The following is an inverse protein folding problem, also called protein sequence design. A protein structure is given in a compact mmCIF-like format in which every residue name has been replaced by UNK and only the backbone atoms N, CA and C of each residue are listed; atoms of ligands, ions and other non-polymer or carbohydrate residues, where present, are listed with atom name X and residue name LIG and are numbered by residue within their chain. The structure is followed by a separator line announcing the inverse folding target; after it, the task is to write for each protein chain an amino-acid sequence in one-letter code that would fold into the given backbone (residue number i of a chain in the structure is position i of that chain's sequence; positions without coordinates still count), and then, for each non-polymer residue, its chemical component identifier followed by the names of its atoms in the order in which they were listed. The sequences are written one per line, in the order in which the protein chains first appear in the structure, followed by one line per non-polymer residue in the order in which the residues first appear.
data_IF_140128983148
#
_entry.id   IF_140128983148
#
_cell.length_a   1.000
_cell.length_b   1.000
_cell.length_c   1.000
_cell.angle_alpha   90.00
_cell.angle_beta   90.00
_cell.angle_gamma   90.00
#
_symmetry.space_group_name_H-M   'P 1'
#
loop_
_entity.id
_entity.type
_entity.pdbx_description
1 polymer ?
#
# COMPACT_ATOMS: atom_id res chain seq x y z
N UNK A 1 11.74 -24.33 -24.54
CA UNK A 1 11.45 -22.58 -23.89
C UNK A 1 10.54 -22.71 -22.81
N UNK A 2 11.24 -21.81 -21.72
CA UNK A 2 10.30 -22.38 -20.42
C UNK A 2 9.07 -21.39 -20.06
N UNK A 3 8.22 -22.49 -19.90
CA UNK A 3 6.83 -21.87 -19.62
C UNK A 3 6.39 -21.40 -18.47
N UNK A 4 5.69 -20.39 -17.98
CA UNK A 4 5.37 -19.85 -17.06
C UNK A 4 3.97 -19.49 -16.99
N UNK A 5 3.51 -19.58 -15.44
CA UNK A 5 2.09 -18.78 -15.21
C UNK A 5 1.97 -17.44 -14.63
N UNK A 6 0.81 -16.80 -15.30
CA UNK A 6 0.79 -15.76 -14.72
C UNK A 6 -0.82 -15.03 -15.07
N UNK A 7 -1.49 -13.91 -14.16
CA UNK A 7 -2.57 -13.75 -14.56
C UNK A 7 -2.35 -12.75 -15.25
N UNK A 8 -3.39 -12.79 -16.54
CA UNK A 8 -3.79 -12.07 -17.51
C UNK A 8 -4.92 -11.53 -17.90
N UNK A 9 -5.42 -9.79 -18.07
CA UNK A 9 -6.39 -9.08 -17.57
C UNK A 9 -6.41 -8.36 -19.07
N UNK A 10 -7.59 -8.43 -19.23
CA UNK A 10 -8.30 -8.13 -20.86
C UNK A 10 -9.75 -7.61 -20.66
N UNK A 11 -9.64 -6.33 -21.30
CA UNK A 11 -10.73 -5.28 -21.68
C UNK A 11 -11.73 -6.09 -22.92
N UNK A 12 -12.78 -6.83 -22.58
CA UNK A 12 -13.52 -7.56 -23.33
C UNK A 12 -15.10 -6.76 -23.14
N UNK A 13 -15.41 -6.51 -24.48
CA UNK A 13 -16.88 -5.54 -24.18
C UNK A 13 -17.21 -4.67 -22.61
N UNK A 14 -15.90 -3.74 -22.66
CA UNK A 14 -16.20 -3.02 -21.30
C UNK A 14 -16.29 -3.41 -20.04
N UNK A 15 -15.62 -4.91 -20.01
CA UNK A 15 -15.36 -5.68 -18.53
C UNK A 15 -13.68 -6.11 -18.35
N UNK A 16 -13.62 -6.07 -17.80
CA UNK A 16 -12.13 -6.77 -17.52
C UNK A 16 -12.28 -8.08 -16.93
N UNK A 17 -11.69 -8.95 -18.05
CA UNK A 17 -11.68 -10.70 -17.56
C UNK A 17 -10.39 -10.86 -17.05
N UNK A 18 -10.19 -11.50 -16.32
CA UNK A 18 -8.50 -12.22 -15.57
C UNK A 18 -8.64 -13.55 -15.86
N UNK A 19 -7.39 -13.88 -15.88
CA UNK A 19 -7.68 -15.28 -16.56
C UNK A 19 -6.07 -15.80 -16.31
N UNK A 20 -5.99 -16.90 -15.42
CA UNK A 20 -4.80 -17.71 -15.15
C UNK A 20 -3.90 -18.22 -16.85
N UNK A 21 -2.71 -17.69 -17.30
CA UNK A 21 -2.32 -18.20 -18.77
C UNK A 21 -0.86 -18.66 -18.41
N UNK A 22 -0.52 -19.53 -19.57
CA UNK A 22 0.45 -20.16 -19.81
C UNK A 22 1.27 -18.73 -20.86
N UNK A 23 2.67 -18.61 -20.28
CA UNK A 23 3.55 -18.16 -21.11
C UNK A 23 4.67 -18.05 -21.41
N UNK A 24 5.63 -18.08 -22.57
CA UNK A 24 6.83 -17.96 -22.35
C UNK A 24 7.92 -17.06 -21.92
N UNK A 25 9.13 -16.91 -21.47
CA UNK A 25 9.94 -16.19 -21.41
C UNK A 25 10.12 -15.28 -22.34
N UNK A 26 9.75 -15.61 -23.48
CA UNK A 26 10.05 -14.41 -24.60
C UNK A 26 9.24 -13.22 -24.68
N UNK A 27 7.92 -14.08 -24.47
CA UNK A 27 6.75 -12.75 -24.04
C UNK A 27 6.80 -11.76 -23.21
N UNK A 28 7.62 -12.01 -22.39
CA UNK A 28 7.51 -10.44 -21.20
C UNK A 28 8.44 -9.47 -22.14
N UNK A 29 8.21 -8.22 -21.42
CA UNK A 29 8.28 -7.09 -21.76
C UNK A 29 9.90 -6.88 -21.76
N UNK A 30 10.70 -5.93 -22.17
CA UNK A 30 12.10 -5.30 -22.07
C UNK A 30 12.44 -4.74 -20.80
N UNK A 31 13.36 -5.37 -20.38
CA UNK A 31 13.83 -5.13 -19.04
C UNK A 31 15.52 -5.62 -18.65
N UNK A 32 16.15 -5.14 -17.90
CA UNK A 32 17.38 -5.66 -18.08
C UNK A 32 17.55 -7.01 -17.07
N UNK A 33 16.43 -6.77 -16.39
CA UNK A 33 16.48 -7.47 -15.12
C UNK A 33 15.76 -9.24 -15.14
N UNK A 34 15.76 -10.02 -14.99
CA UNK A 34 14.51 -11.32 -15.13
C UNK A 34 14.85 -11.73 -13.84
N UNK A 35 13.61 -12.14 -13.07
CA UNK A 35 13.08 -12.35 -11.30
C UNK A 35 12.23 -13.69 -11.50
N UNK A 36 12.78 -14.67 -10.99
CA UNK A 36 11.35 -15.74 -10.72
C UNK A 36 10.76 -15.06 -9.60
N UNK A 37 9.52 -15.02 -9.68
CA UNK A 37 8.62 -14.32 -8.34
C UNK A 37 8.42 -15.61 -7.14
N UNK A 38 8.46 -15.02 -6.37
CA UNK A 38 8.04 -15.98 -5.04
C UNK A 38 6.72 -15.52 -4.50
N UNK A 39 6.67 -14.08 -4.16
CA UNK A 39 5.60 -13.92 -3.80
C UNK A 39 5.25 -11.91 -4.48
N UNK A 40 3.81 -12.03 -4.31
CA UNK A 40 3.20 -10.71 -5.06
C UNK A 40 2.38 -10.44 -3.51
N UNK A 41 1.84 -9.10 -3.37
CA UNK A 41 0.57 -9.25 -2.69
C UNK A 41 -0.91 -8.44 -3.10
N UNK A 42 -1.83 -8.37 -2.94
CA UNK A 42 -3.33 -8.07 -3.08
C UNK A 42 -3.13 -6.35 -3.16
N UNK A 43 -3.41 -5.08 -3.55
CA UNK A 43 -3.73 -4.20 -3.49
C UNK A 43 -4.76 -3.67 -4.20
N UNK A 44 -5.30 -2.18 -3.46
CA UNK A 44 -6.36 -1.70 -4.11
C UNK A 44 -6.29 -1.37 -5.36
N UNK A 45 -5.60 -0.90 -5.87
CA UNK A 45 -4.86 -0.75 -7.11
C UNK A 45 -5.01 -1.68 -8.10
N UNK A 46 -4.95 -3.09 -7.79
CA UNK A 46 -4.54 -4.39 -8.37
C UNK A 46 -6.05 -4.12 -8.67
N UNK A 47 -7.43 -4.72 -7.82
CA UNK A 47 -8.22 -4.69 -7.66
C UNK A 47 -8.97 -3.55 -8.51
N UNK A 48 -9.02 -2.37 -8.53
CA UNK A 48 -9.52 -1.50 -9.96
C UNK A 48 -9.18 -1.73 -11.03
N UNK A 49 -7.22 -2.50 -11.21
CA UNK A 49 -7.48 -2.71 -12.65
C UNK A 49 -7.70 -4.20 -13.25
N UNK A 50 -8.44 -5.26 -12.43
CA UNK A 50 -8.71 -6.38 -12.49
C UNK A 50 -10.29 -6.69 -12.55
N UNK A 51 -10.60 -5.22 -12.18
CA UNK A 51 -12.78 -5.27 -11.78
C UNK A 51 -13.24 -3.97 -13.35
N UNK A 52 -11.97 -2.75 -12.64
CA UNK A 52 -12.78 -1.90 -13.59
C UNK A 52 -12.23 -1.02 -14.58
N UNK A 53 -12.81 -1.25 -15.75
CA UNK A 53 -11.77 -0.79 -16.99
C UNK A 53 -11.28 0.69 -17.30
N UNK A 54 -12.29 1.67 -16.84
CA UNK A 54 -12.78 2.93 -16.74
C UNK A 54 -11.59 3.33 -15.14
N UNK A 55 -11.21 2.47 -14.57
CA UNK A 55 -10.47 3.37 -13.22
C UNK A 55 -9.28 4.18 -13.57
N UNK A 56 -9.10 4.18 -14.87
CA UNK A 56 -7.42 4.68 -15.34
C UNK A 56 -6.28 4.11 -14.84
N UNK A 57 -5.94 3.25 -13.85
CA UNK A 57 -5.10 2.60 -13.43
C UNK A 57 -4.77 1.74 -14.80
N UNK A 58 -5.09 1.17 -15.79
CA UNK A 58 -4.59 0.36 -17.25
C UNK A 58 -5.08 1.04 -18.05
N UNK A 59 -4.11 1.88 -18.81
CA UNK A 59 -4.43 2.78 -20.06
C UNK A 59 -4.90 1.50 -21.58
N UNK A 60 -3.79 0.53 -21.52
CA UNK A 60 -4.37 -0.29 -22.51
C UNK A 60 -3.76 -2.20 -22.04
N UNK A 61 -4.87 -2.17 -22.39
CA UNK A 61 -4.88 -3.84 -21.97
C UNK A 61 -4.80 -4.44 -23.10
N UNK A 62 -3.83 -5.87 -23.29
CA UNK A 62 -3.83 -6.71 -22.07
C UNK A 62 -2.89 -6.28 -21.36
N UNK A 63 -2.70 -7.04 -19.96
CA UNK A 63 -2.07 -6.15 -19.14
C UNK A 63 -1.75 -8.19 -18.65
N UNK A 64 -0.30 -8.23 -17.56
CA UNK A 64 -0.08 -9.24 -16.44
C UNK A 64 -0.36 -7.95 -15.47
N UNK A 65 -1.08 -8.21 -14.51
CA UNK A 65 -1.60 -7.54 -13.12
C UNK A 65 -0.58 -7.91 -11.94
N UNK A 66 -0.51 -6.80 -11.00
CA UNK A 66 0.11 -6.71 -9.07
C UNK A 66 1.09 -6.01 -9.86
N UNK A 67 1.13 -5.17 -9.10
CA UNK A 67 1.76 -3.64 -8.56
C UNK A 67 3.00 -3.83 -7.56
N UNK A 68 3.43 -5.08 -6.88
CA UNK A 68 4.53 -5.26 -6.54
C UNK A 68 4.81 -7.11 -6.34
N UNK A 69 6.44 -6.89 -6.30
CA UNK A 69 6.44 -8.96 -6.09
C UNK A 69 8.13 -8.60 -5.33
N UNK A 70 8.17 -9.30 -5.16
CA UNK A 70 9.74 -9.89 -4.10
C UNK A 70 10.12 -11.28 -4.92
N UNK A 71 11.08 -11.71 -5.30
CA UNK A 71 11.64 -12.63 -6.16
C UNK A 71 13.66 -12.75 -6.02
N UNK A 72 14.04 -13.82 -6.60
CA UNK A 72 15.28 -14.04 -6.66
C UNK A 72 15.60 -13.87 -8.22
N UNK A 73 16.56 -12.93 -8.56
CA UNK A 73 17.17 -12.44 -10.07
C UNK A 73 17.68 -13.96 -10.48
N UNK A 74 17.34 -14.13 -11.76
CA UNK A 74 17.57 -15.36 -12.65
C UNK A 74 18.76 -14.97 -13.64
N UNK A 75 18.64 -13.62 -14.54
CA UNK A 75 19.42 -13.18 -15.34
C UNK A 75 19.26 -11.19 -15.16
N UNK A 76 20.46 -11.28 -15.37
CA UNK A 76 20.72 -9.67 -15.34
C UNK A 76 21.74 -9.34 -16.68
N UNK A 77 21.27 -8.32 -16.97
CA UNK A 77 22.11 -7.17 -18.21
C UNK A 77 23.35 -6.02 -17.42
N UNK A 78 22.27 -5.60 -16.33
CA UNK A 78 22.66 -4.37 -15.59
C UNK A 78 23.54 -5.04 -14.05
N UNK A 79 24.92 -4.18 -14.54
CA UNK A 79 26.15 -4.86 -13.34
C UNK A 79 25.95 -4.76 -11.64
N UNK A 80 24.49 -4.11 -11.47
CA UNK A 80 24.43 -3.76 -9.82
C UNK A 80 23.90 -5.32 -9.62
N UNK A 81 23.06 -6.26 -10.32
CA UNK A 81 22.55 -6.82 -10.29
C UNK A 81 22.78 -8.22 -10.85
N UNK A 82 22.92 -9.76 -10.07
CA UNK A 82 23.50 -10.78 -10.64
C UNK A 82 22.61 -12.31 -9.87
N UNK A 83 22.29 -13.07 -10.98
CA UNK A 83 21.50 -14.20 -10.41
C UNK A 83 22.14 -14.93 -9.02
N UNK A 84 20.43 -15.16 -8.58
CA UNK A 84 20.55 -15.25 -6.89
C UNK A 84 20.46 -14.08 -6.33
N UNK A 85 20.60 -13.04 -6.38
CA UNK A 85 20.52 -11.99 -5.38
C UNK A 85 18.50 -11.76 -5.48
N UNK A 86 18.26 -11.27 -3.80
CA UNK A 86 16.97 -11.53 -3.63
C UNK A 86 16.70 -9.65 -3.75
N UNK A 87 15.37 -9.79 -4.67
CA UNK A 87 14.88 -8.34 -4.87
C UNK A 87 13.48 -8.37 -4.12
N UNK A 88 13.18 -7.17 -4.53
CA UNK A 88 12.17 -6.14 -4.34
C UNK A 88 11.63 -5.51 -5.45
N UNK A 89 10.36 -5.54 -6.28
CA UNK A 89 9.70 -4.31 -7.14
C UNK A 89 8.43 -3.72 -6.68
N UNK A 90 8.12 -2.78 -6.20
CA UNK A 90 7.00 -1.83 -5.97
C UNK A 90 7.07 -0.60 -6.54
N UNK A 91 6.12 0.26 -7.09
CA UNK A 91 5.59 1.09 -7.72
C UNK A 91 5.81 1.08 -9.16
N UNK A 92 6.19 2.32 -9.32
CA UNK A 92 6.46 2.57 -11.15
C UNK A 92 5.26 2.04 -12.07
N UNK A 93 5.73 1.81 -13.37
CA UNK A 93 5.07 0.95 -13.56
C UNK A 93 4.27 -0.36 -13.96
N UNK A 94 4.93 -0.74 -12.93
CA UNK A 94 5.02 -2.49 -12.55
C UNK A 94 2.94 -2.48 -12.87
N UNK A 95 2.53 -3.71 -13.66
CA UNK A 95 1.28 -4.32 -13.13
C UNK A 95 0.67 -3.03 -14.02
N UNK A 96 0.93 -1.97 -14.46
CA UNK A 96 0.13 -0.73 -14.62
C UNK A 96 0.11 -0.52 -16.37
N UNK A 97 1.58 -0.27 -16.40
CA UNK A 97 2.20 -0.02 -17.93
C UNK A 97 2.98 -0.61 -18.42
N UNK A 98 3.59 -1.87 -17.80
CA UNK A 98 4.43 -2.65 -17.73
C UNK A 98 4.07 -4.13 -16.97
N UNK A 99 4.52 -5.12 -17.56
CA UNK A 99 3.95 -6.73 -16.74
C UNK A 99 4.23 -6.72 -15.40
N UNK A 100 3.47 -7.43 -14.66
CA UNK A 100 3.16 -7.27 -13.29
C UNK A 100 3.64 -7.98 -12.59
N UNK A 101 3.62 -8.31 -11.13
CA UNK A 101 4.20 -9.38 -10.27
C UNK A 101 3.16 -10.03 -10.05
N UNK A 102 1.55 -10.51 -10.69
CA UNK A 102 1.11 -11.89 -10.33
C UNK A 102 1.54 -13.15 -11.77
N UNK A 103 2.62 -12.94 -11.78
CA UNK A 103 3.31 -13.85 -12.76
C UNK A 103 4.59 -14.41 -11.68
N UNK A 104 4.52 -15.84 -12.18
CA UNK A 104 5.90 -16.75 -11.83
C UNK A 104 7.03 -16.58 -12.12
N UNK A 105 7.44 -15.50 -13.44
CA UNK A 105 8.57 -14.39 -13.92
C UNK A 105 8.40 -13.22 -14.33
N UNK A 106 9.06 -12.17 -13.97
CA UNK A 106 9.06 -10.92 -14.35
C UNK A 106 10.21 -10.12 -14.95
N UNK A 107 10.57 -9.56 -16.24
CA UNK A 107 11.44 -8.55 -16.54
C UNK A 107 11.11 -7.47 -16.58
N UNK A 108 11.86 -6.97 -15.54
CA UNK A 108 11.89 -5.17 -15.21
C UNK A 108 13.29 -4.32 -15.55
N UNK A 109 12.84 -3.16 -15.65
CA UNK A 109 14.28 -2.25 -15.27
C UNK A 109 14.95 -2.35 -14.35
N UNK A 110 16.23 -2.24 -14.49
CA UNK A 110 16.85 -2.51 -13.21
C UNK A 110 16.99 -1.18 -12.24
N UNK A 111 16.34 -0.03 -12.56
CA UNK A 111 16.17 0.89 -12.13
C UNK A 111 14.84 0.95 -11.13
N UNK A 112 13.99 -0.07 -11.26
CA UNK A 112 12.98 -0.23 -10.55
C UNK A 112 13.17 -1.21 -9.03
N UNK A 113 14.34 -1.48 -9.11
CA UNK A 113 14.75 -2.74 -8.20
C UNK A 113 15.62 -2.65 -6.79
N UNK A 114 14.80 -2.80 -5.88
CA UNK A 114 15.10 -2.64 -4.47
C UNK A 114 16.02 -3.98 -4.38
N UNK A 115 17.16 -4.16 -3.64
CA UNK A 115 18.34 -5.50 -2.95
C UNK A 115 16.86 -5.89 -2.00
N UNK A 116 16.77 -6.69 -1.40
CA UNK A 116 16.20 -7.23 -0.27
C UNK A 116 16.89 -7.23 0.62
N UNK A 117 16.23 -6.14 1.84
CA UNK A 117 17.20 -5.53 3.22
C UNK A 117 17.55 -6.82 4.13
N UNK A 118 18.42 -6.85 4.33
CA UNK A 118 18.92 -7.79 5.85
C UNK A 118 17.86 -7.44 6.70
N UNK A 119 17.28 -8.55 7.13
CA UNK A 119 16.25 -8.71 8.56
C UNK A 119 14.65 -8.86 7.37
N UNK A 120 14.35 -8.99 5.92
CA UNK A 120 13.34 -9.25 5.92
C UNK A 120 13.27 -10.49 4.84
N UNK A 121 12.97 -11.23 4.91
CA UNK A 121 11.91 -12.49 3.99
C UNK A 121 11.82 -12.18 2.63
N UNK A 122 11.65 -12.82 1.66
CA UNK A 122 10.82 -12.16 0.19
C UNK A 122 9.20 -12.35 0.64
N UNK A 123 8.53 -13.21 1.92
CA UNK A 123 7.48 -13.11 2.25
C UNK A 123 7.20 -12.38 2.94
N UNK A 124 7.84 -11.49 3.91
CA UNK A 124 7.61 -10.56 4.69
C UNK A 124 7.64 -8.97 3.98
N UNK A 125 8.71 -9.02 2.78
CA UNK A 125 8.76 -8.32 2.10
C UNK A 125 7.20 -7.76 1.30
N UNK A 126 6.75 -8.87 1.06
CA UNK A 126 5.50 -8.81 0.77
C UNK A 126 4.08 -8.57 1.45
N UNK A 127 4.51 -9.00 3.32
CA UNK A 127 3.31 -8.43 3.98
C UNK A 127 3.77 -7.03 4.38
N UNK A 128 4.19 -6.51 3.80
CA UNK A 128 4.56 -5.15 3.55
C UNK A 128 4.61 -4.80 2.66
N UNK A 129 4.89 -5.30 1.21
CA UNK A 129 3.96 -4.87 0.00
C UNK A 129 4.06 -2.97 -0.59
N UNK A 130 3.27 -2.95 -1.85
CA UNK A 130 3.45 -0.98 -1.65
C UNK A 130 2.53 -1.02 -0.30
N UNK A 131 1.66 -1.32 0.08
CA UNK A 131 0.69 -0.77 1.31
C UNK A 131 1.51 -0.28 2.51
N UNK A 132 2.17 -1.53 2.68
CA UNK A 132 3.48 -1.00 3.94
C UNK A 132 4.79 -0.08 3.66
N UNK A 133 4.45 -0.02 2.12
CA UNK A 133 6.04 1.01 1.74
C UNK A 133 5.06 2.78 1.91
N UNK A 134 3.74 2.59 1.19
CA UNK A 134 2.85 4.01 1.81
C UNK A 134 2.64 4.37 3.22
N UNK A 135 2.10 2.87 4.09
CA UNK A 135 2.66 3.48 5.46
C UNK A 135 3.56 3.95 6.24
N UNK A 136 5.04 3.45 5.69
CA UNK A 136 6.27 3.78 5.93
C UNK A 136 6.42 5.49 5.55
N UNK A 137 6.23 5.78 4.51
CA UNK A 137 6.28 6.82 4.09
C UNK A 137 5.62 7.89 4.48
N UNK A 138 4.12 7.37 4.50
CA UNK A 138 3.37 8.68 5.86
C UNK A 138 4.09 8.48 7.17
N UNK A 139 4.71 7.52 7.62
CA UNK A 139 5.34 8.00 9.16
C UNK A 139 6.37 8.60 8.73
N UNK A 140 7.27 8.83 7.79
CA UNK A 140 8.37 9.42 7.32
C UNK A 140 8.09 10.64 7.53
N UNK A 141 7.02 11.16 6.62
CA UNK A 141 6.50 12.32 6.11
C UNK A 141 5.60 13.14 7.59
N UNK A 142 5.48 12.36 8.34
CA UNK A 142 5.02 12.72 9.63
C UNK A 142 6.13 12.92 10.49
N UNK A 143 7.45 12.74 10.84
CA UNK A 143 8.22 12.89 11.66
C UNK A 143 9.40 13.98 11.00
N UNK A 144 9.19 14.10 9.30
CA UNK A 144 10.02 15.15 8.92
C UNK A 144 9.32 16.25 9.26
N UNK A 145 7.80 16.20 9.55
CA UNK A 145 7.04 17.66 9.97
C UNK A 145 7.29 18.14 11.44
N UNK A 146 8.12 17.07 12.08
CA UNK A 146 8.23 17.51 13.93
C UNK A 146 7.31 16.75 14.60
N UNK A 147 6.67 15.42 13.62
CA UNK A 147 5.42 15.07 14.85
C UNK A 147 6.26 13.85 15.66
N UNK A 148 6.42 13.89 16.74
CA UNK A 148 6.55 12.72 17.23
C UNK A 148 5.84 11.89 18.81
N UNK A 149 6.06 11.36 19.11
CA UNK A 149 5.18 10.24 20.32
C UNK A 149 4.60 11.05 21.29
N UNK A 150 5.16 12.28 21.49
CA UNK A 150 4.60 12.69 22.92
C UNK A 150 3.72 14.53 22.40
N UNK A 151 3.83 14.71 21.16
CA UNK A 151 3.20 15.67 20.60
C UNK A 151 1.62 15.09 20.64
N UNK A 152 1.39 14.29 20.52
CA UNK A 152 -0.38 13.67 20.93
C UNK A 152 -0.45 12.75 19.84
N UNK A 153 -1.92 12.22 20.14
CA UNK A 153 -2.16 11.35 19.06
C UNK A 153 -2.49 11.19 17.69
N UNK A 154 -2.07 10.47 17.22
CA UNK A 154 -1.90 9.89 15.64
C UNK A 154 -3.22 9.51 15.00
N UNK A 155 -4.35 10.25 14.38
CA UNK A 155 -5.34 9.26 13.91
C UNK A 155 -4.98 8.80 12.62
N UNK A 156 -5.31 7.47 12.52
CA UNK A 156 -5.15 6.47 11.15
C UNK A 156 -6.94 6.08 10.78
N UNK A 157 -6.98 6.46 9.20
CA UNK A 157 -8.39 6.64 8.49
C UNK A 157 -8.05 4.95 7.93
N UNK A 158 -8.71 4.82 7.51
CA UNK A 158 -9.06 3.29 6.61
C UNK A 158 -8.28 1.95 7.42
N UNK A 159 -8.10 2.17 8.77
CA UNK A 159 -7.42 1.37 9.66
C UNK A 159 -7.53 0.37 9.39
N UNK A 160 -8.32 -0.80 8.99
CA UNK A 160 -8.47 -2.44 8.96
C UNK A 160 -8.13 -2.40 7.56
N UNK A 161 -8.06 -1.74 6.25
CA UNK A 161 -6.97 -2.26 5.18
C UNK A 161 -5.27 -2.09 5.49
N UNK A 162 -5.05 -2.57 4.06
CA UNK A 162 -3.59 -3.00 4.19
C UNK A 162 -2.35 -1.40 4.88
N UNK A 163 -2.86 -0.20 4.08
CA UNK A 163 -1.87 0.67 4.54
C UNK A 163 -2.32 1.00 5.84
N UNK A 164 -3.55 0.94 6.19
CA UNK A 164 -3.96 1.63 7.94
C UNK A 164 -3.62 1.20 8.87
N UNK A 165 -3.60 -0.46 8.92
CA UNK A 165 -3.16 -1.62 9.76
C UNK A 165 -1.46 -0.98 9.51
N UNK A 166 -0.69 -1.42 8.75
CA UNK A 166 0.50 -0.76 8.84
C UNK A 166 0.88 0.16 9.37
N UNK A 167 0.48 1.06 9.26
CA UNK A 167 0.69 2.38 9.99
C UNK A 167 0.59 2.48 11.36
N UNK A 168 -0.46 1.67 11.47
CA UNK A 168 -1.11 1.35 13.10
C UNK A 168 0.07 0.43 13.98
N UNK A 169 0.25 -0.52 13.24
CA UNK A 169 1.62 -1.25 13.85
C UNK A 169 3.01 -0.38 13.69
N UNK A 170 3.28 0.47 12.84
CA UNK A 170 4.72 1.29 12.35
C UNK A 170 4.84 2.36 13.46
N UNK A 171 3.24 3.10 14.11
CA UNK A 171 3.63 4.26 15.20
C UNK A 171 3.40 3.49 16.08
N UNK A 172 2.58 2.08 16.49
CA UNK A 172 3.17 1.67 17.83
C UNK A 172 4.36 1.34 18.18
N UNK A 173 5.01 0.74 17.15
CA UNK A 173 6.77 0.58 17.39
C UNK A 173 7.72 1.55 17.54
N UNK A 174 6.98 2.34 17.16
CA UNK A 174 7.87 4.33 17.65
C UNK A 174 7.37 4.51 18.83
N UNK A 175 6.34 4.20 19.42
CA UNK A 175 5.48 4.89 20.69
C UNK A 175 4.94 5.72 20.61
N UNK A 176 4.08 5.48 19.68
CA UNK A 176 3.01 6.87 19.53
C UNK A 176 1.73 6.02 20.18
N UNK A 177 1.19 7.21 20.16
CA UNK A 177 -0.45 6.65 20.85
C UNK A 177 -1.04 6.97 19.80
N UNK A 178 -1.81 6.17 19.21
CA UNK A 178 -2.81 5.50 17.80
C UNK A 178 -4.15 5.64 17.76
N UNK A 179 -4.82 6.46 17.34
CA UNK A 179 -6.65 6.14 17.25
C UNK A 179 -6.55 5.38 15.63
N UNK A 180 -7.57 4.73 15.63
CA UNK A 180 -7.83 3.55 14.43
C UNK A 180 -9.20 4.58 14.30
N UNK A 181 -9.75 4.37 12.81
CA UNK A 181 -10.97 4.58 12.39
C UNK A 181 -11.41 3.86 11.44
N UNK A 182 -12.68 2.64 11.63
CA UNK A 182 -13.20 1.92 10.77
C UNK A 182 -14.69 1.90 10.49
N UNK A 183 -14.87 1.72 9.18
CA UNK A 183 -16.35 1.34 9.32
C UNK A 183 -16.60 -0.01 9.62
N UNK A 184 -15.56 -0.73 10.01
CA UNK A 184 -16.04 -2.39 10.40
C UNK A 184 -15.17 -2.26 11.73
N UNK A 185 -15.92 -0.88 12.88
CA UNK A 185 -15.39 -1.14 13.65
C UNK A 185 -15.49 -1.90 14.60
N UNK A 186 -16.70 -2.82 14.91
CA UNK A 186 -17.42 -3.84 15.80
C UNK A 186 -16.40 -4.99 15.26
N UNK A 187 -16.73 -5.62 13.49
CA UNK A 187 -15.55 -6.75 13.52
C UNK A 187 -14.35 -6.79 13.57
N UNK A 188 -13.61 -5.66 13.74
CA UNK A 188 -12.55 -5.60 13.47
C UNK A 188 -11.70 -4.92 15.08
N UNK A 189 -12.78 -4.76 16.03
CA UNK A 189 -11.97 -4.21 17.32
C UNK A 189 -10.77 -4.58 17.68
N UNK A 190 -10.89 -6.29 18.14
CA UNK A 190 -9.80 -7.11 18.70
C UNK A 190 -8.50 -7.03 17.65
N UNK A 191 -8.63 -6.92 16.87
CA UNK A 191 -7.87 -6.95 15.21
C UNK A 191 -6.83 -5.52 15.30
N UNK A 192 -7.58 -4.61 15.40
CA UNK A 192 -7.02 -3.08 15.78
C UNK A 192 -6.25 -2.74 16.87
N UNK A 193 -6.61 -3.53 18.04
CA UNK A 193 -6.01 -3.37 19.40
C UNK A 193 -4.95 -4.41 19.16
N UNK A 194 -4.57 -5.63 18.85
CA UNK A 194 -3.68 -6.49 18.84
C UNK A 194 -2.71 -5.44 17.77
N UNK A 195 -2.91 -4.29 17.07
CA UNK A 195 -1.95 -4.11 15.90
C UNK A 195 -1.38 -2.86 17.00
N UNK A 196 -1.76 -2.16 17.55
CA UNK A 196 -1.90 -1.25 18.78
C UNK A 196 -2.08 -0.41 18.79
N UNK A 197 -3.60 0.13 18.37
CA UNK A 197 -4.80 1.04 18.47
C UNK A 197 -4.97 1.27 19.92
N UNK A 198 -5.27 2.23 20.39
CA UNK A 198 -5.23 2.72 21.95
C UNK A 198 -6.81 3.02 21.59
N UNK A 199 -7.13 3.77 21.03
CA UNK A 199 -8.63 3.95 20.58
C UNK A 199 -8.92 3.25 19.05
N UNK A 200 -10.25 2.64 19.04
CA UNK A 200 -11.10 2.49 17.56
C UNK A 200 -12.57 3.49 17.78
N UNK A 201 -12.13 3.81 16.76
CA UNK A 201 -13.88 4.52 16.30
C UNK A 201 -14.16 4.53 15.04
N UNK A 202 -15.70 5.00 14.75
CA UNK A 202 -16.64 4.58 13.50
C UNK A 202 -16.15 5.90 12.99
N UNK A 203 -16.44 5.99 12.12
CA UNK A 203 -16.29 7.59 10.78
C UNK A 203 -17.58 8.33 11.48
N UNK A 204 -18.47 8.18 11.81
CA UNK A 204 -19.63 8.85 12.68
C UNK A 204 -18.81 9.65 14.02
N UNK A 205 -17.93 8.99 14.67
CA UNK A 205 -17.37 9.45 16.46
C UNK A 205 -16.44 10.36 15.85
N UNK A 206 -15.64 10.78 14.37
CA UNK A 206 -14.86 12.05 14.21
C UNK A 206 -15.39 12.69 12.86
N UNK A 207 -16.59 12.55 12.55
CA UNK A 207 -17.44 13.52 11.98
C UNK A 207 -17.55 15.04 12.98
N UNK A 208 -17.34 16.06 12.38
CA UNK A 208 -18.03 17.01 13.21
C UNK A 208 -19.76 17.38 13.04
N UNK A 209 -20.91 17.56 14.23
CA UNK A 209 -22.03 17.68 14.11
C UNK A 209 -22.27 19.03 13.43
N UNK A 210 -21.18 19.66 13.62
CA UNK A 210 -21.94 21.23 12.71
C UNK A 210 -20.33 21.23 11.82
N UNK A 211 -20.10 21.59 10.39
CA UNK A 211 -19.38 21.65 9.49
C UNK A 211 -18.58 22.69 10.03
N UNK A 212 -17.49 23.21 10.20
CA UNK A 212 -16.58 24.45 10.35
C UNK A 212 -15.28 24.41 10.23
N UNK A 213 -14.95 25.38 10.41
CA UNK A 213 -13.30 25.39 8.97
C UNK A 213 -12.53 25.07 10.31
N UNK A 214 -12.45 25.48 12.28
CA UNK A 214 -11.83 25.15 12.95
C UNK A 214 -12.29 24.24 13.72
N UNK A 215 -12.28 23.39 14.34
CA UNK A 215 -12.99 22.71 15.69
C UNK A 215 -11.98 22.49 16.67
N UNK A 216 -12.55 21.41 17.93
CA UNK A 216 -11.15 21.10 19.18
C UNK A 216 -10.56 20.39 18.42
N UNK A 217 -9.40 20.84 19.15
CA UNK A 217 -8.02 20.01 18.63
C UNK A 217 -8.22 18.33 19.30
N UNK A 218 -7.99 17.85 18.56
CA UNK A 218 -7.91 16.15 18.47
C UNK A 218 -6.66 15.30 18.59
N UNK A 219 -6.16 15.72 17.41
CA UNK A 219 -5.08 15.07 17.05
C UNK A 219 -3.70 15.80 16.81
N UNK A 220 -2.75 15.43 16.63
CA UNK A 220 -1.23 15.78 16.40
C UNK A 220 -0.98 15.20 14.96
N UNK A 221 -1.31 14.27 14.39
CA UNK A 221 -1.18 14.22 13.07
C UNK A 221 -2.91 13.12 12.69
N UNK A 222 -2.58 12.98 11.08
CA UNK A 222 -3.16 12.10 10.74
C UNK A 222 -2.75 10.99 9.48
N UNK A 223 -3.29 9.87 9.49
CA UNK A 223 -2.62 8.98 8.12
C UNK A 223 -3.37 8.66 7.41
N UNK A 224 -4.05 8.98 6.03
CA UNK A 224 -5.06 8.97 5.55
C UNK A 224 -5.16 8.50 3.69
N UNK A 225 -5.40 7.17 4.13
CA UNK A 225 -5.03 6.24 2.47
C UNK A 225 -6.58 6.17 2.20
N UNK A 226 -7.70 7.59 2.78
CA UNK A 226 -9.35 7.05 2.22
C UNK A 226 -9.45 8.19 1.27
N UNK A 227 -9.28 9.40 1.65
CA UNK A 227 -9.33 10.82 1.06
C UNK A 227 -11.05 11.27 1.31
N UNK A 228 -11.47 11.92 0.26
CA UNK A 228 -12.30 12.33 0.16
C UNK A 228 -13.04 13.52 0.80
N UNK A 229 -15.25 13.56 0.96
CA UNK A 229 -15.61 14.68 1.75
C UNK A 229 -15.66 14.99 3.22
N UNK A 230 -14.77 13.94 3.51
CA UNK A 230 -14.49 13.99 5.23
C UNK A 230 -12.69 14.78 5.78
N UNK A 231 -11.40 14.78 4.67
CA UNK A 231 -10.99 15.23 5.13
C UNK A 231 -11.03 16.96 5.71
N UNK A 232 -11.50 17.80 5.05
CA UNK A 232 -12.01 19.10 5.44
C UNK A 232 -12.49 19.25 7.12
N UNK A 233 -13.09 18.03 7.50
CA UNK A 233 -13.55 18.36 8.82
C UNK A 233 -12.35 17.60 9.82
N UNK A 234 -11.67 16.84 9.17
CA UNK A 234 -10.22 16.12 9.62
C UNK A 234 -9.41 17.27 9.77
N UNK A 235 -8.80 17.84 8.78
CA UNK A 235 -8.12 19.51 9.21
C UNK A 235 -8.30 20.34 10.21
N UNK A 236 -9.90 20.29 10.12
CA UNK A 236 -10.50 21.61 11.23
C UNK A 236 -10.15 20.86 12.82
N UNK A 237 -9.54 19.50 12.94
CA UNK A 237 -9.69 19.13 14.48
C UNK A 237 -8.03 18.58 14.35
N UNK A 238 -7.22 18.96 13.26
CA UNK A 238 -5.68 18.70 13.58
C UNK A 238 -4.76 19.91 14.75
N UNK A 239 -4.25 19.57 15.86
CA UNK A 239 -3.82 20.48 16.58
C UNK A 239 -2.53 21.52 16.31
N UNK A 240 -2.35 22.75 16.40
CA UNK A 240 -1.56 24.04 15.96
C UNK A 240 -0.31 22.75 15.57
N UNK A 241 0.04 23.20 13.92
CA UNK A 241 1.47 22.63 13.76
C UNK A 241 1.17 21.09 12.95
N UNK A 242 -0.16 20.89 13.25
CA UNK A 242 -0.42 19.08 12.92
C UNK A 242 -0.05 19.10 11.06
N UNK A 243 0.24 17.67 11.00
CA UNK A 243 -0.09 16.90 9.79
C UNK A 243 -0.98 16.01 9.53
N UNK A 244 -1.25 15.99 7.82
CA UNK A 244 -2.17 15.46 7.24
C UNK A 244 -1.52 14.40 6.26
N UNK A 245 -1.06 12.92 6.24
CA UNK A 245 -0.59 12.50 5.14
C UNK A 245 -1.69 11.77 4.30
N UNK A 246 -1.85 12.38 3.09
CA UNK A 246 -2.62 11.40 2.20
C UNK A 246 -1.99 10.91 1.39
N UNK A 247 -2.65 9.57 1.58
CA UNK A 247 -1.99 8.66 0.09
C UNK A 247 -3.46 7.57 -0.60
N UNK A 248 -4.83 8.25 -0.55
CA UNK A 248 -5.50 7.59 -1.05
C UNK A 248 -6.80 7.93 -1.70
N UNK A 249 -7.89 7.79 -2.02
CA UNK A 249 -9.01 8.27 -2.50
C UNK A 249 -10.29 7.23 -3.29
N UNK A 250 -10.07 6.04 -1.86
CA UNK A 250 -11.02 5.26 -1.58
C UNK A 250 -12.26 5.73 -1.18
N UNK A 251 -12.62 6.86 -0.94
CA UNK A 251 -13.54 7.90 0.09
C UNK A 251 -14.09 8.83 -1.52
N UNK A 252 -13.52 9.48 -2.31
CA UNK A 252 -13.35 10.09 -3.03
C UNK A 252 -12.13 11.09 -3.35
N UNK A 253 -11.79 11.28 -4.64
CA UNK A 253 -10.80 12.42 -5.09
C UNK A 253 -11.00 13.72 -5.60
N UNK A 254 -12.16 14.30 -4.16
CA UNK A 254 -12.09 15.47 -4.33
C UNK A 254 -12.88 15.97 -2.87
N UNK A 255 -12.07 17.13 -2.12
CA UNK A 255 -13.01 17.86 -1.57
C UNK A 255 -12.81 19.51 -1.25
N UNK A 256 -13.28 19.67 -0.41
CA UNK A 256 -13.63 21.21 -0.34
C UNK A 256 -13.02 21.85 0.91
N UNK A 257 -12.28 22.63 1.12
CA UNK A 257 -11.54 22.92 2.15
C UNK A 257 -11.55 24.56 2.25
N UNK A 258 -11.47 25.36 3.73
CA UNK A 258 -10.71 26.28 3.83
C UNK A 258 -9.57 26.50 3.98
N UNK A 259 -9.45 27.83 3.30
CA UNK A 259 -7.35 27.89 4.25
C UNK A 259 -7.39 28.19 5.66
N UNK A 260 -8.24 27.96 6.83
CA UNK A 260 -7.84 28.82 7.82
C UNK A 260 -7.33 27.56 8.66
N UNK A 261 -7.08 26.44 8.45
CA UNK A 261 -6.53 25.53 8.83
C UNK A 261 -5.04 25.49 8.95
N UNK A 262 -4.66 26.05 7.67
CA UNK A 262 -3.25 26.20 7.39
C UNK A 262 -2.92 27.73 7.48
N UNK A 263 -3.54 28.78 7.77
CA UNK A 263 -2.95 29.82 8.22
C UNK A 263 -3.27 30.88 9.56
N UNK A 264 -4.31 29.87 10.49
CA UNK A 264 -4.27 29.92 11.47
C UNK A 264 -3.73 29.20 12.96
N UNK A 265 -3.47 27.64 12.47
CA UNK A 265 -3.41 26.41 13.33
C UNK A 265 -1.75 25.72 12.60
N UNK A 266 -1.39 26.55 11.19
CA UNK A 266 -0.36 26.02 10.49
C UNK A 266 0.01 24.71 10.20
N UNK A 267 -1.56 24.08 10.29
CA UNK A 267 -1.40 22.62 9.63
C UNK A 267 -0.93 22.48 8.22
N UNK A 268 -0.52 21.39 8.04
CA UNK A 268 0.27 20.77 7.09
C UNK A 268 -1.20 19.50 6.44
N UNK A 269 -0.73 19.64 5.02
CA UNK A 269 -1.17 18.76 3.85
C UNK A 269 -0.31 18.14 3.16
N UNK A 270 0.26 16.85 3.24
CA UNK A 270 1.16 16.11 2.70
C UNK A 270 1.11 15.01 1.92
N UNK A 271 1.03 15.50 0.41
CA UNK A 271 0.80 14.03 -0.75
C UNK A 271 1.69 13.10 -0.10
N UNK A 272 1.37 11.74 -0.42
CA UNK A 272 2.51 10.59 -0.26
C UNK A 272 2.17 9.60 -1.84
N UNK A 273 3.23 9.61 -2.57
CA UNK A 273 3.42 9.03 -3.49
C UNK A 273 4.54 7.75 -3.30
N UNK A 274 3.77 7.01 -3.25
CA UNK A 274 4.61 5.61 -3.20
C UNK A 274 4.65 4.87 -4.51
N UNK A 275 4.87 5.84 -6.08
CA UNK A 275 4.81 4.93 -6.69
C UNK A 275 6.39 5.88 -7.32
N UNK A 276 6.07 6.77 -7.64
CA UNK A 276 7.55 7.67 -8.02
C UNK A 276 8.20 8.18 -6.66
N UNK A 277 8.20 7.72 -5.79
CA UNK A 277 8.97 8.12 -4.53
C UNK A 277 10.62 7.91 -4.81
N UNK A 278 11.27 8.83 -4.67
CA UNK A 278 12.89 8.90 -5.44
C UNK A 278 13.82 7.80 -5.26
N UNK A 279 14.56 6.38 -5.75
CA UNK A 279 15.03 5.51 -5.42
C UNK A 279 16.10 5.28 -4.28
N UNK A 280 16.58 6.51 -3.88
CA UNK A 280 17.69 6.75 -2.93
C UNK A 280 16.54 6.77 -1.53
N UNK A 281 16.25 7.67 -1.47
CA UNK A 281 14.72 7.77 -0.76
C UNK A 281 14.35 6.06 -0.57
N UNK A 282 13.58 5.67 -1.32
CA UNK A 282 12.97 4.11 -1.88
C UNK A 282 13.91 3.16 -0.77
N UNK A 283 15.01 3.16 -0.98
CA UNK A 283 16.17 2.34 -0.56
C UNK A 283 16.15 2.78 1.09
N UNK A 284 16.03 3.73 1.86
CA UNK A 284 16.42 4.28 2.84
C UNK A 284 15.31 3.77 3.33
N UNK A 285 13.88 3.85 3.17
CA UNK A 285 12.59 3.55 3.71
C UNK A 285 12.42 1.76 3.47
N UNK A 286 13.25 1.48 2.63
CA UNK A 286 13.14 -0.12 2.76
C UNK A 286 13.81 -0.58 3.98
N UNK A 287 15.17 -0.09 4.42
CA UNK A 287 16.13 -0.45 5.24
C UNK A 287 15.13 -0.23 6.97
N UNK A 288 14.64 1.27 6.66
CA UNK A 288 13.73 1.21 8.12
C UNK A 288 12.50 0.27 8.18
N UNK A 289 12.20 0.19 7.25
CA UNK A 289 10.82 -1.27 7.44
C UNK A 289 11.62 -2.61 7.67
N UNK A 290 12.88 -2.75 7.38
CA UNK A 290 13.71 -4.05 7.99
C UNK A 290 14.40 -3.92 9.42
N UNK A 291 14.00 -2.80 10.27
CA UNK A 291 14.53 -2.11 11.53
C UNK A 291 13.74 -1.40 12.23
N UNK A 292 13.91 -0.15 12.26
CA UNK A 292 12.91 0.44 13.60
C UNK A 292 11.52 0.25 13.38
N UNK A 293 10.95 0.62 11.79
CA UNK A 293 9.65 0.35 11.34
C UNK A 293 9.09 -1.02 11.34
N UNK A 294 9.88 -1.85 11.59
CA UNK A 294 9.15 -3.54 11.21
C UNK A 294 8.57 -3.60 12.65
N UNK A 295 7.37 -3.61 12.18
CA UNK A 295 6.25 -4.17 13.17
C UNK A 295 6.81 -5.78 14.21
N UNK A 296 6.40 -5.28 15.57
CA UNK A 296 6.83 -6.67 15.93
C UNK A 296 6.40 -7.60 15.52
N UNK A 297 5.15 -8.04 14.88
CA UNK A 297 4.53 -9.00 14.88
C UNK A 297 4.21 -8.60 13.15
N UNK A 298 4.75 -9.29 12.19
CA UNK A 298 3.88 -8.75 10.50
C UNK A 298 2.82 -9.87 10.17
N UNK A 299 3.25 -11.05 11.49
CA UNK A 299 1.75 -12.22 10.89
C UNK A 299 0.70 -11.87 11.01
N UNK A 300 0.19 -10.62 12.12
CA UNK A 300 -0.85 -10.39 12.80
C UNK A 300 -1.66 -9.47 11.94
N UNK A 301 -1.16 -8.73 10.47
CA UNK A 301 -1.03 -8.18 9.22
C UNK A 301 -1.58 -9.04 8.46
N UNK A 302 -1.54 -10.26 8.57
CA UNK A 302 -1.90 -11.46 6.81
C UNK A 302 -3.53 -11.65 7.25
N UNK A 303 -4.19 -11.57 5.98
CA UNK A 303 -5.59 -11.80 6.29
C UNK A 303 -5.52 -13.66 5.88
N UNK A 304 -4.82 -13.52 4.76
CA UNK A 304 -4.57 -14.81 4.27
C UNK A 304 -3.79 -15.18 3.10
N UNK A 305 -2.99 -16.04 2.82
CA UNK A 305 -2.33 -16.46 1.32
C UNK A 305 -2.77 -17.16 0.79
N UNK A 306 -2.71 -16.79 -0.94
CA UNK A 306 -3.98 -17.15 -1.81
C UNK A 306 -2.54 -17.60 -3.12
N UNK A 307 -2.98 -18.37 -4.28
CA UNK A 307 -2.65 -18.50 -5.22
C UNK A 307 -2.97 -17.49 -6.55
N UNK A 308 -2.54 -17.99 -7.32
CA UNK A 308 -3.26 -17.02 -9.04
C UNK A 308 -4.15 -16.83 -9.14
N UNK A 309 -4.44 -17.91 -9.08
CA UNK A 309 -6.22 -18.68 -9.50
C UNK A 309 -7.25 -18.21 -8.64
N UNK A 310 -6.57 -18.04 -7.32
CA UNK A 310 -7.81 -17.10 -6.38
C UNK A 310 -8.14 -15.59 -6.61
N UNK A 311 -6.69 -15.10 -7.45
CA UNK A 311 -6.59 -13.54 -7.22
C UNK A 311 -8.33 -12.70 -7.99
N UNK A 312 -9.06 -13.80 -8.94
CA UNK A 312 -10.34 -12.68 -9.51
C UNK A 312 -11.30 -12.91 -8.17
N UNK A 313 -11.46 -14.14 -7.17
CA UNK A 313 -12.31 -13.87 -6.13
C UNK A 313 -11.68 -12.42 -5.25
N UNK A 314 -10.44 -12.65 -5.08
CA UNK A 314 -9.76 -11.37 -4.05
C UNK A 314 -9.92 -9.88 -4.75
N UNK A 315 -10.01 -9.79 -5.66
CA UNK A 315 -10.35 -8.40 -6.55
C UNK A 315 -11.77 -8.02 -6.18
N UNK A 316 -12.90 -8.83 -5.85
CA UNK A 316 -13.78 -8.71 -6.05
C UNK A 316 -14.39 -8.30 -4.22
N UNK A 317 -13.44 -8.86 -3.54
CA UNK A 317 -13.36 -8.84 -1.67
C UNK A 317 -12.96 -7.78 -1.52
N UNK A 318 -11.73 -6.88 -2.04
CA UNK A 318 -11.11 -5.80 -1.98
C UNK A 318 -12.37 -4.26 -2.50
N UNK A 319 -12.32 -4.65 -3.91
CA UNK A 319 -13.30 -4.00 -4.48
C UNK A 319 -14.89 -3.27 -3.18
N UNK A 320 -15.31 -4.58 -2.57
CA UNK A 320 -16.29 -4.67 -1.79
C UNK A 320 -16.19 -4.05 -0.27
N UNK A 321 -14.88 -3.62 -0.50
CA UNK A 321 -14.41 -3.26 1.08
C UNK A 321 -14.32 -4.33 2.45
N UNK A 322 -14.30 -6.05 1.98
CA UNK A 322 -14.79 -6.79 2.92
C UNK A 322 -13.46 -7.00 3.12
N UNK A 323 -12.11 -7.34 2.21
CA UNK A 323 -10.56 -7.10 3.06
C UNK A 323 -10.53 -6.84 4.55
N UNK A 324 -9.69 -7.40 5.18
CA UNK A 324 -8.69 -6.80 6.59
C UNK A 324 -7.44 -7.31 6.13
N UNK A 325 -6.58 -6.29 6.44
CA UNK A 325 -5.01 -6.74 6.35
C UNK A 325 -4.70 -6.82 4.92
N UNK A 326 -3.59 -7.56 4.70
CA UNK A 326 -2.90 -8.08 3.55
C UNK A 326 -3.21 -9.42 3.03
N UNK A 327 -3.60 -9.60 2.08
CA UNK A 327 -3.52 -10.97 1.42
C UNK A 327 -2.31 -11.26 0.44
N UNK A 328 -1.51 -12.10 0.68
CA UNK A 328 -0.51 -12.40 0.11
C UNK A 328 -1.05 -13.29 -1.20
N UNK A 329 -0.12 -13.47 -2.28
CA UNK A 329 -0.46 -14.01 -3.32
C UNK A 329 1.41 -14.97 -2.93
N UNK A 330 0.82 -16.19 -3.08
CA UNK A 330 2.69 -16.97 -3.35
C UNK A 330 2.47 -17.97 -4.59
N UNK A 331 3.24 -17.32 -5.91
CA UNK A 331 2.99 -17.14 -6.92
C UNK A 331 4.38 -18.63 -6.94
N UNK A 332 4.96 -19.13 -6.49
CA UNK A 332 5.55 -20.19 -6.65
C UNK A 332 5.20 -21.22 -6.03
N UNK A 333 4.35 -21.87 -5.20
CA UNK A 333 3.40 -22.91 -5.23
C UNK A 333 2.16 -23.07 -6.21
N UNK A 334 2.36 -22.42 -7.62
CA UNK A 334 0.96 -22.56 -8.58
C UNK A 334 1.73 -23.54 -9.17
N UNK A 335 2.61 -24.16 -9.02
CA UNK A 335 2.93 -25.41 -10.18
C UNK A 335 1.90 -26.73 -9.45
#
# INVERSE_FOLDING_TARGET
MEEFKALWAENIAAKVETTVRTFNKEDLPDGEVLIEVHYSSVNYKDGLAGTNPKSGVIRNYPMILGIDLSGVVVESLHPAFRAGDKVIVTGYGLGVSHFGGFSQYARVPAAWIVPLPEGLSLREAMIIGTAGYTAAESVDALEQQGIQPKTGAVLVRGASGGVGGMAIAMLKRLGYTVEAVSRKKADCLDYLKRLGAEGVLHPDEVALEKKRPLAQQRWAAIIDPVGGPMLPELLAQLHYGGCLALSGNAGGIAFEATVLPFILRGVKLVGIDSVNHPYAERIKLWERMASDLKPVNLELLVEQEIMLEDLPTAFGKIMDGKMHGRTLVNVKQAI
#
